data_IF_049765220942
#
_entry.id   IF_049765220942
#
_cell.length_a   1.000
_cell.length_b   1.000
_cell.length_c   1.000
_cell.angle_alpha   90.00
_cell.angle_beta   90.00
_cell.angle_gamma   90.00
#
_symmetry.space_group_name_H-M   'P 1'
#
loop_
_entity.id
_entity.type
_entity.pdbx_description
1 polymer ?
#
# COMPACT_ATOMS: atom_id res chain seq x y z
N UNK A 1 1.90 3.41 4.67
CA UNK A 1 1.39 4.59 5.31
C UNK A 1 3.40 5.49 4.93
N UNK A 2 2.54 6.83 4.57
CA UNK A 2 3.55 8.12 3.80
C UNK A 2 2.45 8.81 2.72
N UNK A 3 1.79 7.99 1.89
CA UNK A 3 1.18 8.24 1.05
C UNK A 3 0.15 9.55 1.52
N UNK A 4 -0.17 9.80 2.82
CA UNK A 4 -1.20 10.64 3.22
C UNK A 4 -0.81 12.59 2.98
N UNK A 5 -0.77 12.97 1.31
CA UNK A 5 -0.37 14.06 1.71
C UNK A 5 -1.47 15.03 0.53
N UNK A 6 -1.47 16.26 0.32
CA UNK A 6 -2.29 16.78 -0.67
C UNK A 6 -1.16 16.53 -1.88
N UNK A 7 0.24 17.24 -1.80
CA UNK A 7 1.13 16.84 -2.83
C UNK A 7 1.18 15.87 -3.63
N UNK A 8 0.86 14.99 -3.38
CA UNK A 8 0.24 12.80 -3.82
C UNK A 8 -0.83 13.39 -4.65
N UNK A 9 -1.86 13.68 -3.81
CA UNK A 9 -2.61 13.94 -4.17
C UNK A 9 -3.33 14.60 -5.76
N UNK A 10 -2.51 15.99 -5.64
CA UNK A 10 -2.41 16.80 -6.42
C UNK A 10 -1.78 16.13 -7.83
N UNK A 11 -0.76 15.69 -7.22
CA UNK A 11 0.05 15.03 -8.65
C UNK A 11 -0.63 14.13 -9.38
N UNK A 12 -2.05 12.95 -8.31
CA UNK A 12 -2.80 11.97 -9.39
C UNK A 12 -3.54 12.92 -9.92
N UNK A 13 -4.00 14.15 -9.70
CA UNK A 13 -5.05 14.90 -10.12
C UNK A 13 -4.79 15.49 -11.36
N UNK A 14 -3.58 15.73 -11.46
CA UNK A 14 -3.28 16.61 -12.73
C UNK A 14 -2.49 15.36 -13.94
N UNK A 15 -2.72 14.13 -13.36
CA UNK A 15 -1.96 12.98 -14.31
C UNK A 15 -3.06 12.27 -14.71
N UNK A 16 -4.18 12.66 -14.04
CA UNK A 16 -5.67 11.87 -14.47
C UNK A 16 -5.50 10.46 -13.97
N UNK A 17 -4.84 10.06 -12.41
CA UNK A 17 -4.70 8.64 -11.88
C UNK A 17 -5.36 8.60 -11.15
N UNK A 18 -5.88 7.29 -11.22
CA UNK A 18 -6.89 6.83 -9.92
C UNK A 18 -6.04 6.86 -8.42
N UNK A 19 -6.97 6.82 -7.39
CA UNK A 19 -5.63 6.86 -6.47
C UNK A 19 -6.97 5.87 -5.21
N UNK A 20 -6.59 5.46 -4.46
CA UNK A 20 -7.32 5.14 -2.95
C UNK A 20 -6.15 5.11 -1.93
N UNK A 21 -5.96 6.19 -0.62
CA UNK A 21 -4.65 6.16 -0.05
C UNK A 21 -5.22 6.32 1.15
N UNK A 22 -4.94 5.24 2.03
CA UNK A 22 -5.39 5.42 3.71
C UNK A 22 -4.81 6.13 4.70
N UNK A 23 -5.88 7.28 5.32
CA UNK A 23 -5.08 8.01 6.37
C UNK A 23 -5.54 7.51 7.44
N UNK A 24 -4.89 8.26 8.34
CA UNK A 24 -4.47 8.11 9.63
C UNK A 24 -5.74 8.01 10.55
N UNK A 25 -6.21 7.55 11.76
CA UNK A 25 -7.12 8.22 12.68
C UNK A 25 -7.05 9.14 13.95
N UNK A 26 -5.14 9.48 13.66
CA UNK A 26 -4.37 9.76 15.22
C UNK A 26 -4.50 11.43 15.25
N UNK A 27 -3.73 11.69 16.00
CA UNK A 27 -4.16 13.22 16.27
C UNK A 27 -3.47 13.79 15.17
N UNK A 28 -2.81 13.47 14.53
CA UNK A 28 -2.13 14.28 13.09
C UNK A 28 -2.76 13.79 11.59
N UNK A 29 -3.73 13.23 12.17
CA UNK A 29 -4.16 12.82 10.80
C UNK A 29 -4.70 13.95 10.13
N UNK A 30 -4.55 14.02 8.94
CA UNK A 30 -5.19 15.01 7.56
C UNK A 30 -7.06 14.98 7.86
N UNK A 31 -7.48 14.29 8.41
CA UNK A 31 -9.18 13.99 8.69
C UNK A 31 -9.59 15.40 9.92
N UNK A 32 -8.62 15.61 10.79
CA UNK A 32 -8.33 17.13 11.64
C UNK A 32 -8.67 18.18 11.25
N UNK A 33 -8.62 18.27 10.05
CA UNK A 33 -8.47 19.75 9.30
C UNK A 33 -9.75 19.82 8.56
N UNK A 34 -10.91 18.77 8.74
CA UNK A 34 -12.31 18.98 8.19
C UNK A 34 -13.26 19.14 9.13
N UNK A 35 -14.60 19.35 8.87
CA UNK A 35 -15.87 19.30 9.80
C UNK A 35 -16.32 17.78 9.10
N UNK A 36 -16.28 16.85 9.96
CA UNK A 36 -16.77 15.49 9.45
C UNK A 36 -17.75 15.25 10.14
N UNK A 37 -18.76 14.20 9.75
CA UNK A 37 -20.12 13.94 9.92
C UNK A 37 -19.51 13.19 11.69
N UNK A 38 -20.61 13.53 12.58
CA UNK A 38 -20.17 12.46 13.78
C UNK A 38 -20.91 10.82 13.45
N UNK A 39 -21.02 10.47 12.88
CA UNK A 39 -21.53 8.72 12.24
C UNK A 39 -19.92 8.38 12.61
N UNK A 40 -19.76 6.99 12.56
CA UNK A 40 -19.28 5.77 12.42
C UNK A 40 -18.31 5.95 11.20
N UNK A 41 -19.12 6.01 10.11
CA UNK A 41 -19.29 5.95 8.86
C UNK A 41 -19.46 6.97 8.20
N UNK A 42 -18.77 7.32 7.05
CA UNK A 42 -19.12 8.53 6.80
C UNK A 42 -18.63 8.63 5.08
N UNK A 43 -19.16 8.82 4.27
CA UNK A 43 -18.95 8.96 2.53
C UNK A 43 -18.92 10.84 2.47
N UNK A 44 -17.98 11.53 2.08
CA UNK A 44 -17.75 12.94 1.82
C UNK A 44 -17.43 13.34 0.67
N UNK A 45 -17.59 14.02 -0.21
CA UNK A 45 -17.31 14.55 -1.27
C UNK A 45 -15.94 16.28 -0.75
N UNK A 46 -14.99 16.33 -1.24
CA UNK A 46 -14.30 17.75 -1.07
C UNK A 46 -13.94 18.43 -2.42
N UNK A 47 -14.15 19.61 -2.22
CA UNK A 47 -13.67 20.81 -3.40
C UNK A 47 -12.56 21.67 -2.51
N UNK A 48 -11.71 21.43 -2.46
CA UNK A 48 -10.80 22.07 -1.44
C UNK A 48 -9.50 23.07 -2.03
N UNK A 49 -9.92 23.98 -1.70
CA UNK A 49 -9.21 25.15 -2.02
C UNK A 49 -7.59 25.58 -1.32
N UNK A 50 -6.05 24.68 -1.59
CA UNK A 50 -5.29 25.06 -0.59
C UNK A 50 -4.96 26.43 -1.37
N UNK A 51 -4.30 26.87 -0.36
CA UNK A 51 -3.36 28.50 -0.16
C UNK A 51 -2.67 28.62 0.74
N UNK A 52 -1.30 29.44 0.34
CA UNK A 52 -0.61 29.33 1.16
C UNK A 52 -0.54 30.85 2.31
N UNK A 53 -1.56 31.33 1.98
CA UNK A 53 -1.49 32.92 2.26
C UNK A 53 -2.18 32.73 3.87
N UNK A 54 -2.05 33.86 4.86
CA UNK A 54 -2.32 33.97 6.00
C UNK A 54 -2.89 35.37 6.16
N UNK A 55 -3.52 36.56 5.40
CA UNK A 55 -4.10 37.68 5.72
C UNK A 55 -5.18 37.22 6.62
N UNK A 56 -5.65 38.00 7.38
CA UNK A 56 -6.74 38.07 8.12
C UNK A 56 -7.97 37.72 7.81
N UNK A 57 -8.78 37.75 6.63
CA UNK A 57 -9.75 36.98 6.05
C UNK A 57 -9.20 36.10 5.37
N UNK A 58 -8.08 35.28 4.98
CA UNK A 58 -8.26 34.01 5.12
C UNK A 58 -8.05 33.17 5.98
N UNK A 59 -7.63 33.39 7.28
CA UNK A 59 -7.51 32.90 8.60
C UNK A 59 -8.99 32.52 9.03
N UNK A 60 -9.65 33.65 8.39
CA UNK A 60 -11.32 33.26 8.87
C UNK A 60 -12.23 32.23 7.84
N UNK A 61 -11.59 32.30 6.69
CA UNK A 61 -12.08 31.13 5.51
C UNK A 61 -11.61 29.78 5.81
N UNK A 62 -10.74 29.53 6.52
CA UNK A 62 -9.98 28.50 7.32
C UNK A 62 -10.61 27.82 8.59
N UNK A 63 -10.95 28.89 9.33
CA UNK A 63 -11.95 28.90 10.71
C UNK A 63 -13.16 28.14 10.31
N UNK A 64 -14.06 29.06 9.49
CA UNK A 64 -15.35 29.07 9.30
C UNK A 64 -15.86 27.81 7.94
N UNK A 65 -14.68 27.86 7.21
CA UNK A 65 -15.63 26.72 6.01
C UNK A 65 -13.80 25.65 5.71
N UNK A 66 -13.36 25.26 6.75
CA UNK A 66 -12.28 24.56 6.69
C UNK A 66 -12.62 22.74 5.55
N UNK A 67 -13.62 22.87 5.04
CA UNK A 67 -13.76 21.83 4.19
C UNK A 67 -13.84 22.17 2.98
N UNK A 68 -13.49 23.73 2.69
CA UNK A 68 -13.73 24.55 1.48
C UNK A 68 -12.49 24.72 1.32
N UNK A 69 -11.61 25.35 2.15
CA UNK A 69 -10.28 26.39 2.49
C UNK A 69 -9.07 25.63 3.15
N UNK A 70 -8.05 25.65 2.91
CA UNK A 70 -7.27 24.93 3.68
C UNK A 70 -5.52 25.35 3.98
N UNK A 71 -5.09 25.75 4.82
CA UNK A 71 -3.72 26.72 4.97
C UNK A 71 -2.55 25.60 4.56
N UNK A 72 -1.94 26.14 3.75
CA UNK A 72 -0.61 24.99 3.41
C UNK A 72 0.65 25.92 4.24
N UNK A 73 0.82 25.39 5.08
CA UNK A 73 2.36 25.70 5.56
C UNK A 73 3.47 26.17 4.54
N UNK A 74 4.20 26.60 4.64
CA UNK A 74 5.85 27.02 3.48
C UNK A 74 6.59 25.88 3.73
N UNK A 75 6.76 25.20 4.99
CA UNK A 75 7.77 24.52 5.15
C UNK A 75 7.22 22.56 4.75
N UNK A 76 5.67 22.88 4.25
CA UNK A 76 5.00 21.48 3.44
C UNK A 76 5.46 21.85 1.73
N UNK A 77 5.78 20.18 1.29
CA UNK A 77 6.01 20.10 -0.14
C UNK A 77 4.74 20.48 -0.83
N UNK A 78 4.41 21.16 -1.79
CA UNK A 78 3.86 21.10 -2.75
C UNK A 78 4.07 21.95 -3.73
N UNK A 79 3.77 21.12 -5.09
CA UNK A 79 4.61 21.51 -6.18
C UNK A 79 3.75 22.94 -7.43
N UNK A 80 2.36 22.61 -6.75
CA UNK A 80 1.49 23.16 -7.68
C UNK A 80 1.48 24.85 -6.84
N UNK A 81 1.72 25.11 -6.05
CA UNK A 81 1.45 26.54 -5.39
C UNK A 81 3.06 27.00 -5.09
N UNK A 82 3.73 28.30 -5.16
CA UNK A 82 4.81 29.20 -5.16
C UNK A 82 5.30 28.27 -3.53
N UNK A 83 6.68 28.14 -3.09
CA UNK A 83 7.03 28.12 -1.98
C UNK A 83 6.80 29.09 -0.81
N UNK A 84 6.77 30.19 -1.15
CA UNK A 84 6.32 31.34 -0.56
C UNK A 84 5.73 32.08 -1.32
N UNK A 85 4.62 33.14 0.01
CA UNK A 85 3.41 33.69 -0.64
C UNK A 85 4.26 35.26 0.28
N UNK A 86 4.61 36.18 -0.16
CA UNK A 86 4.31 38.24 0.67
C UNK A 86 3.04 38.15 0.89
N UNK A 87 3.29 39.26 1.36
CA UNK A 87 1.63 39.66 1.38
C UNK A 87 1.06 40.35 0.05
N UNK A 88 1.82 41.02 -1.01
CA UNK A 88 1.39 41.83 -1.92
C UNK A 88 1.68 40.79 -2.95
N UNK A 89 1.63 39.37 -3.10
CA UNK A 89 1.80 38.57 -3.87
C UNK A 89 -0.06 38.20 -4.26
N UNK A 90 -0.41 37.92 -5.04
CA UNK A 90 -2.06 37.35 -5.78
C UNK A 90 -2.06 36.67 -4.86
N UNK A 91 -3.39 36.35 -4.33
CA UNK A 91 -3.72 35.37 -4.15
C UNK A 91 -4.41 34.33 -4.90
N UNK A 92 -3.69 33.49 -4.72
CA UNK A 92 -3.30 31.88 -5.66
C UNK A 92 -4.02 30.67 -4.38
N UNK A 93 -4.83 29.60 -5.18
CA UNK A 93 -5.78 28.56 -4.98
C UNK A 93 -5.22 27.39 -6.03
N UNK A 94 -4.85 26.26 -4.65
CA UNK A 94 -5.23 25.16 -5.67
C UNK A 94 -6.12 24.19 -5.49
N UNK A 95 -7.49 24.24 -6.52
CA UNK A 95 -7.91 23.19 -6.14
C UNK A 95 -7.95 21.61 -6.48
N UNK A 96 -8.75 20.88 -5.19
CA UNK A 96 -8.30 19.96 -4.87
C UNK A 96 -9.55 19.06 -4.83
N UNK A 97 -9.51 18.26 -5.64
CA UNK A 97 -10.99 17.17 -5.59
C UNK A 97 -10.82 15.88 -4.88
N UNK A 98 -11.45 15.63 -4.18
CA UNK A 98 -11.32 14.32 -3.77
C UNK A 98 -12.51 13.98 -2.53
N UNK A 99 -12.88 12.55 -1.91
CA UNK A 99 -13.56 11.76 -1.50
C UNK A 99 -12.90 10.86 -0.24
N UNK A 100 -13.38 11.57 0.71
CA UNK A 100 -13.13 10.85 2.00
C UNK A 100 -14.24 9.84 2.43
N UNK A 101 -13.31 8.38 2.50
CA UNK A 101 -14.85 7.45 3.11
C UNK A 101 -14.42 6.55 3.97
N UNK A 102 -15.45 6.31 5.25
CA UNK A 102 -14.74 6.01 5.94
C UNK A 102 -15.92 4.86 6.46
N UNK A 103 -15.63 3.24 6.81
CA UNK A 103 -16.12 2.12 6.89
C UNK A 103 -15.39 1.27 8.01
N UNK A 104 -16.85 0.67 8.84
CA UNK A 104 -16.00 -0.66 9.09
C UNK A 104 -15.75 -1.90 8.98
N UNK A 105 -14.17 -1.90 9.28
CA UNK A 105 -13.47 -3.54 8.61
C UNK A 105 -14.31 -4.36 9.38
N UNK A 106 -14.47 -4.57 10.87
CA UNK A 106 -14.69 -5.18 11.92
C UNK A 106 -15.63 -4.58 12.51
N UNK A 107 -16.32 -5.40 13.99
CA UNK A 107 -16.86 -4.56 14.81
C UNK A 107 -15.98 -3.75 15.45
N UNK A 108 -16.52 -2.41 15.44
CA UNK A 108 -15.60 -1.53 16.43
C UNK A 108 -14.06 -1.17 15.71
N UNK A 109 -13.87 -1.50 14.51
CA UNK A 109 -12.66 -1.27 13.90
C UNK A 109 -12.97 -0.55 12.55
N UNK A 110 -12.83 0.67 12.35
CA UNK A 110 -12.81 1.91 11.22
C UNK A 110 -11.25 1.76 10.34
N UNK A 111 -11.37 2.40 8.96
CA UNK A 111 -11.03 2.21 8.26
C UNK A 111 -10.93 3.69 7.22
N UNK A 112 -10.35 4.31 7.37
CA UNK A 112 -10.51 5.89 6.81
C UNK A 112 -9.60 5.82 5.39
N UNK A 113 -10.40 6.20 4.57
CA UNK A 113 -9.60 6.06 2.76
C UNK A 113 -9.24 7.84 2.27
N UNK A 114 -8.89 8.13 1.67
CA UNK A 114 -9.24 9.20 0.51
C UNK A 114 -9.29 9.05 -0.93
N UNK A 115 -9.67 8.79 -1.79
CA UNK A 115 -10.28 8.60 -3.70
C UNK A 115 -10.55 9.93 -3.86
N UNK A 116 -10.38 9.78 -5.35
CA UNK A 116 -11.03 10.64 -6.53
C UNK A 116 -11.48 9.77 -7.26
N UNK A 117 -11.78 8.22 -6.82
CA UNK A 117 -13.10 7.61 -8.01
C UNK A 117 -14.25 7.36 -6.67
N UNK A 118 -15.29 7.45 -8.27
CA UNK A 118 -16.87 7.70 -7.63
C UNK A 118 -16.86 5.58 -7.43
N UNK A 119 -16.33 4.91 -6.67
CA UNK A 119 -15.76 3.27 -6.55
C UNK A 119 -16.85 3.74 -5.38
N UNK A 120 -18.12 2.91 -4.63
CA UNK A 120 -18.76 2.35 -3.49
C UNK A 120 -17.69 1.89 -2.22
N UNK A 121 -18.01 2.42 -1.00
CA UNK A 121 -17.45 1.86 -0.21
C UNK A 121 -16.78 0.51 0.00
N UNK A 122 -17.84 -0.43 -0.54
CA UNK A 122 -17.66 -1.90 -0.61
C UNK A 122 -16.50 -2.35 -1.92
N UNK A 123 -16.78 -1.58 -2.70
CA UNK A 123 -15.81 -1.58 -3.64
C UNK A 123 -14.16 -1.11 -3.11
N UNK A 124 -14.36 -0.03 -2.62
CA UNK A 124 -13.13 0.71 -1.83
C UNK A 124 -12.21 -0.40 -1.11
N UNK A 125 -13.62 -0.64 -0.12
CA UNK A 125 -12.98 -1.69 0.78
C UNK A 125 -12.00 -2.97 0.26
N UNK A 126 -13.05 -3.62 -1.05
CA UNK A 126 -12.19 -5.02 -1.64
C UNK A 126 -10.76 -4.33 -2.06
N UNK A 127 -10.74 -3.12 -3.00
CA UNK A 127 -10.01 -3.07 -3.44
C UNK A 127 -8.35 -2.73 -2.72
N UNK A 128 -8.66 -2.12 -1.70
CA UNK A 128 -7.62 -1.87 -0.63
C UNK A 128 -7.57 -2.87 0.15
N UNK A 129 -8.40 -4.05 0.51
CA UNK A 129 -7.79 -5.54 0.85
C UNK A 129 -6.49 -5.84 0.14
N UNK A 130 -6.57 -5.62 -1.09
CA UNK A 130 -5.77 -6.42 -2.43
C UNK A 130 -4.35 -5.88 -1.77
N UNK A 131 -4.05 -4.28 -1.01
CA UNK A 131 -2.91 -4.06 -0.92
C UNK A 131 -2.27 -4.80 0.34
N UNK A 132 -2.71 -5.52 0.63
CA UNK A 132 -1.98 -6.67 1.94
C UNK A 132 -1.49 -7.79 1.36
N UNK A 133 -1.93 -8.12 -0.31
CA UNK A 133 -0.22 -8.82 -1.08
C UNK A 133 0.78 -8.28 -1.20
N UNK A 134 1.07 -6.82 -0.50
CA UNK A 134 2.45 -6.16 -0.69
C UNK A 134 2.81 -7.24 0.68
N UNK A 135 2.81 -6.87 1.72
CA UNK A 135 2.75 -7.52 2.96
C UNK A 135 3.51 -8.68 2.82
N UNK A 136 2.62 -9.91 1.77
CA UNK A 136 2.84 -11.55 1.58
C UNK A 136 4.03 -11.29 0.84
N UNK A 137 4.35 -10.97 -0.13
CA UNK A 137 5.05 -10.51 -1.38
C UNK A 137 6.79 -10.32 -0.51
N UNK A 138 6.85 -9.01 0.59
CA UNK A 138 7.71 -8.70 0.77
C UNK A 138 8.09 -10.14 1.92
N UNK A 139 7.30 -10.87 2.78
CA UNK A 139 7.24 -12.07 3.29
C UNK A 139 8.12 -13.15 2.70
N UNK A 140 7.48 -13.40 1.20
CA UNK A 140 8.12 -14.21 0.60
C UNK A 140 9.30 -13.98 -0.03
N UNK A 141 9.98 -12.87 -0.49
CA UNK A 141 11.13 -12.33 -1.08
C UNK A 141 12.23 -12.70 0.30
N UNK A 142 11.63 -12.14 1.42
CA UNK A 142 12.53 -12.29 2.46
C UNK A 142 12.95 -13.65 2.91
N UNK A 143 12.41 -14.70 3.07
CA UNK A 143 12.01 -15.81 3.38
C UNK A 143 12.46 -16.93 2.40
N UNK A 144 11.07 -16.71 1.56
CA UNK A 144 11.43 -17.82 0.71
C UNK A 144 12.07 -17.66 -0.87
N UNK A 145 12.45 -16.56 -0.66
CA UNK A 145 13.68 -16.52 -2.19
C UNK A 145 14.60 -15.99 -1.34
N UNK A 146 15.17 -15.65 -0.05
CA UNK A 146 16.01 -15.65 0.51
C UNK A 146 16.94 -13.68 0.32
N UNK A 147 15.89 -13.15 0.09
CA UNK A 147 16.41 -11.93 0.21
C UNK A 147 17.54 -10.96 1.52
N UNK A 148 17.19 -11.85 2.21
CA UNK A 148 18.38 -11.32 3.88
C UNK A 148 19.37 -11.61 3.27
N UNK A 149 19.71 -12.44 2.37
CA UNK A 149 20.92 -13.12 2.70
C UNK A 149 21.89 -13.14 1.73
N UNK A 150 23.26 -12.05 1.82
CA UNK A 150 23.90 -12.07 0.45
C UNK A 150 25.28 -12.85 0.46
N UNK A 151 25.60 -12.89 -0.61
CA UNK A 151 27.23 -13.67 -0.93
C UNK A 151 28.11 -12.79 -1.03
N UNK A 152 27.63 -11.66 -1.90
CA UNK A 152 28.35 -10.61 -2.14
C UNK A 152 28.96 -9.70 -0.99
N UNK A 153 29.73 -9.28 -1.20
CA UNK A 153 30.50 -8.08 -0.11
C UNK A 153 30.33 -6.25 -1.20
N UNK A 154 30.42 -6.78 -2.41
CA UNK A 154 30.74 -5.55 -3.20
C UNK A 154 29.24 -5.12 -3.10
N UNK A 155 29.20 -3.56 -3.15
CA UNK A 155 27.67 -2.95 -4.09
C UNK A 155 27.34 -3.41 -4.94
N UNK A 156 27.68 -3.49 -6.25
CA UNK A 156 27.59 -4.24 -7.64
C UNK A 156 27.20 -5.79 -7.20
N UNK A 157 27.86 -6.55 -6.55
CA UNK A 157 27.41 -7.94 -6.57
C UNK A 157 26.38 -8.00 -5.57
N UNK A 158 25.78 -6.92 -4.58
CA UNK A 158 24.86 -7.16 -3.69
C UNK A 158 23.66 -6.95 -4.73
N UNK A 159 23.78 -5.89 -5.50
CA UNK A 159 22.99 -5.61 -6.23
C UNK A 159 22.26 -6.04 -7.58
N UNK A 160 23.32 -6.74 -8.03
CA UNK A 160 22.85 -8.17 -8.58
C UNK A 160 22.38 -9.41 -8.28
N UNK A 161 22.67 -9.84 -6.62
CA UNK A 161 21.46 -10.92 -6.26
C UNK A 161 20.68 -10.64 -5.96
N UNK A 162 20.42 -9.00 -5.69
CA UNK A 162 18.81 -8.51 -5.20
C UNK A 162 18.14 -8.35 -6.80
N UNK A 163 18.44 -7.96 -7.90
CA UNK A 163 17.97 -8.07 -9.26
C UNK A 163 17.98 -9.46 -9.49
N UNK A 164 18.78 -10.67 -9.37
CA UNK A 164 18.46 -11.26 -9.74
C UNK A 164 17.37 -12.53 -8.95
N UNK A 165 17.40 -11.98 -7.24
CA UNK A 165 16.24 -12.68 -6.46
C UNK A 165 14.80 -11.81 -7.07
N UNK A 166 14.30 -11.20 -7.66
CA UNK A 166 13.48 -10.39 -8.12
C UNK A 166 13.17 -10.77 -8.88
N UNK A 167 13.76 -11.01 -10.27
CA UNK A 167 13.53 -11.67 -11.40
C UNK A 167 13.20 -13.41 -11.05
N UNK A 168 13.83 -14.11 -9.67
CA UNK A 168 13.58 -15.47 -9.68
C UNK A 168 12.15 -15.11 -8.70
N UNK A 169 11.63 -14.19 -7.96
CA UNK A 169 10.47 -13.71 -8.05
C UNK A 169 9.56 -13.82 -8.72
N UNK A 170 9.35 -13.22 -9.76
CA UNK A 170 8.46 -12.62 -10.56
C UNK A 170 8.13 -14.03 -11.72
N UNK A 171 9.41 -14.54 -11.80
CA UNK A 171 9.55 -15.60 -12.36
C UNK A 171 8.07 -17.17 -12.07
N UNK A 172 8.89 -17.36 -10.26
CA UNK A 172 7.80 -18.23 -9.65
C UNK A 172 6.36 -17.59 -9.84
N UNK A 173 6.35 -16.13 -9.12
CA UNK A 173 4.67 -15.56 -9.10
C UNK A 173 4.26 -16.18 -10.45
N UNK A 174 5.00 -15.73 -11.72
CA UNK A 174 4.02 -16.16 -12.88
C UNK A 174 3.24 -16.99 -13.13
N UNK A 175 4.51 -18.28 -13.06
CA UNK A 175 4.28 -19.79 -12.93
C UNK A 175 3.23 -20.19 -12.05
N UNK A 176 3.34 -19.81 -11.38
CA UNK A 176 2.27 -20.29 -9.82
C UNK A 176 0.80 -19.87 -10.15
N UNK A 177 0.63 -18.80 -10.98
CA UNK A 177 -0.54 -18.37 -11.31
C UNK A 177 -1.00 -19.07 -12.77
N UNK A 178 -0.17 -19.80 -13.27
CA UNK A 178 -0.94 -20.70 -14.28
C UNK A 178 -1.20 -22.07 -13.80
N UNK A 179 -1.16 -22.25 -12.94
CA UNK A 179 -1.34 -23.71 -12.09
C UNK A 179 -2.67 -23.50 -11.50
N UNK A 180 -3.67 -24.48 -12.01
CA UNK A 180 -4.87 -24.95 -11.87
C UNK A 180 -4.94 -25.70 -10.15
N UNK A 181 -5.85 -25.36 -9.41
CA UNK A 181 -5.96 -25.72 -8.47
C UNK A 181 -7.30 -26.70 -8.55
N UNK A 182 -7.19 -28.07 -8.13
CA UNK A 182 -8.38 -28.97 -8.11
C UNK A 182 -8.95 -28.47 -6.60
N UNK A 183 -9.93 -27.98 -6.85
CA UNK A 183 -10.13 -28.03 -5.64
C UNK A 183 -11.67 -28.61 -4.87
N UNK A 184 -12.60 -29.06 -6.03
CA UNK A 184 -13.52 -29.76 -5.78
C UNK A 184 -13.55 -31.12 -5.27
N UNK A 185 -12.62 -31.64 -4.53
CA UNK A 185 -12.78 -32.59 -3.83
C UNK A 185 -12.12 -32.15 -2.31
N UNK A 186 -12.18 -31.45 -1.91
CA UNK A 186 -11.22 -30.42 -0.82
C UNK A 186 -12.41 -29.84 0.41
N UNK A 187 -11.89 -30.76 1.30
CA UNK A 187 -13.25 -30.29 2.21
C UNK A 187 -12.70 -28.26 2.75
N UNK A 188 -11.84 -27.92 2.20
CA UNK A 188 -11.29 -26.47 2.81
C UNK A 188 -10.64 -26.03 1.99
N UNK A 189 -10.23 -24.59 2.41
CA UNK A 189 -9.64 -23.71 1.32
C UNK A 189 -8.58 -23.93 1.48
N UNK A 190 -7.76 -24.14 -0.06
CA UNK A 190 -6.40 -24.18 0.07
C UNK A 190 -5.99 -23.37 -0.80
N UNK A 191 -4.66 -22.70 -0.72
CA UNK A 191 -3.81 -21.84 -1.50
C UNK A 191 -2.60 -22.48 -1.74
N UNK A 192 -1.69 -22.20 -2.93
CA UNK A 192 -0.51 -22.65 -3.68
C UNK A 192 0.60 -22.20 -2.33
N UNK A 193 1.33 -23.60 -2.18
CA UNK A 193 2.92 -23.09 -1.00
C UNK A 193 4.22 -22.23 -1.86
N UNK A 194 3.77 -21.36 -1.21
CA UNK A 194 5.11 -20.56 -2.57
C UNK A 194 6.60 -20.79 -2.59
N UNK A 195 6.97 -21.44 -1.13
CA UNK A 195 8.13 -21.80 -0.26
C UNK A 195 8.15 -23.25 -1.12
N UNK A 196 7.10 -24.11 -1.70
CA UNK A 196 7.41 -25.44 -2.61
C UNK A 196 7.19 -24.98 -3.87
N UNK A 197 6.86 -24.33 -4.10
CA UNK A 197 6.62 -23.61 -5.38
C UNK A 197 8.20 -22.81 -6.17
N UNK A 198 8.63 -22.21 -5.40
CA UNK A 198 9.48 -21.23 -5.32
C UNK A 198 11.13 -22.74 -5.74
N UNK A 199 11.16 -23.53 -4.89
CA UNK A 199 11.78 -24.97 -4.61
C UNK A 199 11.95 -25.55 -6.59
N UNK A 200 10.54 -26.10 -6.62
CA UNK A 200 10.61 -26.74 -8.21
C UNK A 200 10.31 -25.78 -9.13
N UNK A 201 10.42 -24.80 -9.03
CA UNK A 201 11.12 -23.18 -10.27
C UNK A 201 12.17 -23.73 -9.79
N UNK A 202 12.59 -23.78 -9.23
CA UNK A 202 14.43 -23.33 -9.41
C UNK A 202 14.99 -24.39 -9.75
N UNK A 203 14.33 -25.62 -9.43
CA UNK A 203 14.73 -27.36 -10.10
C UNK A 203 14.34 -26.91 -11.67
N UNK A 204 13.27 -26.87 -12.35
CA UNK A 204 12.37 -26.14 -13.67
C UNK A 204 13.71 -25.41 -14.56
N UNK A 205 14.07 -24.47 -13.87
CA UNK A 205 14.58 -23.58 -14.36
C UNK A 205 16.48 -23.77 -14.46
N UNK A 206 16.65 -25.51 -13.91
CA UNK A 206 17.45 -25.75 -14.05
C UNK A 206 17.87 -26.95 -15.42
N UNK A 207 16.58 -27.42 -15.96
CA UNK A 207 16.13 -28.43 -16.90
C UNK A 207 15.84 -29.92 -15.97
N UNK A 208 16.40 -29.83 -14.92
CA UNK A 208 15.41 -30.69 -13.77
C UNK A 208 14.63 -31.65 -13.99
N UNK A 209 13.12 -30.73 -13.96
CA UNK A 209 12.35 -30.87 -14.36
C UNK A 209 11.55 -30.49 -15.52
N UNK A 210 10.10 -30.88 -15.95
CA UNK A 210 9.35 -30.92 -17.03
C UNK A 210 8.68 -30.31 -16.60
N UNK A 211 7.62 -29.43 -17.84
CA UNK A 211 6.80 -28.58 -17.14
C UNK A 211 5.26 -29.21 -16.20
N UNK A 212 5.51 -30.35 -17.04
CA UNK A 212 3.95 -31.12 -16.38
C UNK A 212 4.56 -31.50 -15.18
N UNK A 213 5.99 -32.01 -14.77
CA UNK A 213 6.53 -32.11 -13.57
C UNK A 213 6.55 -31.03 -12.61
N UNK A 214 6.56 -29.45 -12.57
CA UNK A 214 6.54 -28.82 -12.33
C UNK A 214 5.04 -28.21 -11.96
N UNK A 215 4.15 -28.46 -12.62
CA UNK A 215 2.97 -27.96 -12.57
C UNK A 215 2.32 -28.95 -11.69
N UNK A 216 2.39 -30.54 -11.61
CA UNK A 216 2.15 -31.44 -10.97
C UNK A 216 2.65 -31.45 -9.34
N UNK A 217 3.93 -30.87 -9.46
CA UNK A 217 4.77 -30.72 -7.98
C UNK A 217 3.79 -29.67 -7.50
N UNK A 218 3.45 -28.59 -7.87
CA UNK A 218 2.86 -27.13 -7.15
C UNK A 218 1.34 -27.49 -6.82
N UNK A 219 0.78 -28.29 -7.94
CA UNK A 219 -0.60 -28.60 -7.85
C UNK A 219 -0.89 -29.43 -6.27
N UNK A 220 -0.24 -30.24 -6.22
CA UNK A 220 0.36 -31.19 -4.69
C UNK A 220 0.58 -30.62 -3.74
N UNK A 221 1.66 -29.11 -3.64
CA UNK A 221 1.94 -28.38 -2.57
C UNK A 221 1.01 -27.35 -2.42
N UNK A 222 0.00 -27.88 -1.47
CA UNK A 222 -0.84 -27.09 -1.15
C UNK A 222 -0.62 -26.72 0.50
N UNK A 223 -1.11 -25.06 0.87
CA UNK A 223 -1.10 -25.01 2.33
C UNK A 223 -2.72 -24.68 2.62
N UNK A 224 -3.19 -25.02 3.69
CA UNK A 224 -4.49 -24.28 3.96
C UNK A 224 -4.94 -22.92 4.64
N UNK A 225 -5.75 -22.65 3.71
CA UNK A 225 -5.51 -21.40 3.99
C UNK A 225 -7.20 -21.58 5.48
N UNK A 226 -7.05 -20.68 6.73
CA UNK A 226 -7.43 -20.78 8.02
C UNK A 226 -8.00 -19.18 7.64
N UNK A 227 -8.97 -19.05 7.67
CA UNK A 227 -9.70 -17.68 7.52
C UNK A 227 -10.21 -17.88 9.10
N UNK A 228 -10.10 -15.77 9.71
CA UNK A 228 -10.28 -15.50 10.69
C UNK A 228 -8.99 -16.35 11.95
N UNK A 229 -8.45 -16.66 11.57
CA UNK A 229 -7.54 -16.77 12.47
C UNK A 229 -6.41 -15.40 12.84
N UNK A 230 -6.83 -15.09 13.85
CA UNK A 230 -6.14 -13.87 14.14
C UNK A 230 -5.10 -14.08 15.28
N UNK A 231 -4.09 -13.85 15.51
CA UNK A 231 -3.23 -13.70 16.28
C UNK A 231 -2.89 -12.44 17.28
N UNK A 232 -2.48 -12.37 18.10
CA UNK A 232 -2.29 -10.96 19.01
C UNK A 232 -0.81 -11.11 18.70
N UNK A 233 -0.21 -10.06 18.15
CA UNK A 233 1.08 -9.30 18.03
C UNK A 233 1.46 -9.30 19.16
N UNK A 234 2.57 -10.14 19.57
CA UNK A 234 3.48 -9.83 20.77
C UNK A 234 4.41 -8.81 20.41
N UNK A 235 4.35 -7.26 20.98
CA UNK A 235 4.82 -6.09 20.68
C UNK A 235 6.32 -6.17 21.29
N UNK A 236 7.29 -7.25 20.71
CA UNK A 236 8.54 -7.14 21.23
C UNK A 236 9.18 -5.76 20.20
N UNK A 237 9.88 -5.14 20.98
CA UNK A 237 10.83 -4.22 19.94
C UNK A 237 11.57 -5.27 19.32
N UNK A 238 11.35 -5.79 17.80
CA UNK A 238 12.69 -6.18 16.83
C UNK A 238 13.76 -5.25 16.92
N UNK A 239 14.68 -5.99 17.16
CA UNK A 239 16.60 -5.47 16.78
C UNK A 239 16.59 -5.34 15.14
N UNK A 240 16.73 -4.66 14.77
CA UNK A 240 17.15 -4.14 13.27
C UNK A 240 17.50 -5.28 12.60
N UNK A 241 16.77 -5.43 11.54
CA UNK A 241 17.18 -7.05 10.58
C UNK A 241 18.29 -6.67 10.22
N UNK A 242 19.67 -7.09 10.47
CA UNK A 242 21.01 -7.18 9.77
C UNK A 242 21.03 -8.03 9.29
N UNK A 243 21.12 -7.57 7.91
CA UNK A 243 21.83 -8.80 6.63
C UNK A 243 22.89 -9.49 7.05
N UNK A 244 22.66 -10.56 6.86
CA UNK A 244 23.57 -12.09 7.48
C UNK A 244 24.07 -11.93 6.04
N UNK A 245 25.33 -12.29 5.77
CA UNK A 245 26.19 -12.96 5.13
C UNK A 245 26.58 -14.61 5.31
N UNK A 246 26.37 -15.27 4.30
CA UNK A 246 26.85 -16.66 3.98
C UNK A 246 28.03 -16.67 4.30
N UNK A 247 28.25 -17.10 4.96
CA UNK A 247 30.06 -17.98 4.99
C UNK A 247 30.03 -18.87 4.40
N UNK A 248 31.01 -18.65 3.42
CA UNK A 248 30.82 -20.20 2.53
C UNK A 248 32.00 -20.99 3.61
#
# INVERSE_FOLDING_TARGET
RGYESYNVMAHCQERNWSYIIRIRDGNNSMKKSFHLPDTPCFDEAFDLNICRKQTNDMKELYRDFPNQYHFLPHNASFDFLPNSSRKSDPLQFYELHFRMVRFEIKPGFFETLVTNTDYSPEKLKDLYAYRWGIETSFRDLKYSIGLTHFHAKKKEGILQEIYARFINFNVCKWLTSHVAIKTSKLKQTYKICFSDAVYACRKFLREELTSFQLETYIAKHLSIIRPNRTFQRKIKSKAPVSFTYRVT
#
